data_IF_433056556786
#
_entry.id   IF_433056556786
#
_cell.length_a   1.000
_cell.length_b   1.000
_cell.length_c   1.000
_cell.angle_alpha   90.00
_cell.angle_beta   90.00
_cell.angle_gamma   90.00
#
_symmetry.space_group_name_H-M   'P 1'
#
loop_
_entity.id
_entity.type
_entity.pdbx_description
1 polymer ?
#
# COMPACT_ATOMS: atom_id res chain seq x y z
N UNK A 1 12.70 -10.91 45.84
CA UNK A 1 12.01 -11.63 44.50
C UNK A 1 11.30 -10.60 44.49
N UNK A 2 10.52 -10.10 45.72
CA UNK A 2 9.55 -8.89 45.54
C UNK A 2 9.55 -7.70 44.12
N UNK A 3 10.68 -7.33 44.60
CA UNK A 3 11.22 -6.22 43.99
C UNK A 3 11.44 -6.74 42.65
N UNK A 4 12.01 -7.62 42.12
CA UNK A 4 12.16 -8.11 40.97
C UNK A 4 11.10 -8.20 40.15
N UNK A 5 10.21 -9.18 41.15
CA UNK A 5 8.79 -9.61 39.89
C UNK A 5 8.49 -7.94 39.70
N UNK A 6 8.04 -7.02 40.29
CA UNK A 6 7.56 -5.77 40.59
C UNK A 6 8.08 -5.00 39.57
N UNK A 7 9.53 -4.87 39.16
CA UNK A 7 10.11 -5.01 37.75
C UNK A 7 9.75 -5.25 36.35
N UNK A 8 9.31 -6.43 36.56
CA UNK A 8 9.03 -7.25 35.47
C UNK A 8 7.55 -7.39 34.77
N UNK A 9 6.79 -6.94 35.81
CA UNK A 9 5.40 -6.04 35.83
C UNK A 9 5.44 -4.64 34.89
N UNK A 10 6.28 -3.69 35.57
CA UNK A 10 6.38 -2.64 35.00
C UNK A 10 7.14 -2.66 33.39
N UNK A 11 8.03 -3.43 33.06
CA UNK A 11 8.77 -3.68 31.48
C UNK A 11 7.74 -4.00 30.85
N UNK A 12 6.50 -5.02 31.17
CA UNK A 12 5.20 -5.52 31.06
C UNK A 12 4.31 -4.70 30.13
N UNK A 13 3.84 -3.91 31.34
CA UNK A 13 3.37 -2.71 30.53
C UNK A 13 3.67 -1.97 29.75
N UNK A 14 5.04 -1.41 29.89
CA UNK A 14 5.61 -0.74 28.96
C UNK A 14 5.74 -0.94 27.42
N UNK A 15 6.08 -2.57 27.61
CA UNK A 15 6.35 -3.32 26.47
C UNK A 15 5.12 -3.76 25.83
N UNK A 16 3.94 -3.78 26.46
CA UNK A 16 2.53 -3.92 25.89
C UNK A 16 1.97 -2.45 25.12
N UNK A 17 2.16 -1.28 26.26
CA UNK A 17 1.93 0.07 25.76
C UNK A 17 2.76 0.49 24.20
N UNK A 18 3.88 0.10 24.47
CA UNK A 18 4.50 0.71 23.13
C UNK A 18 4.11 -0.21 21.67
N UNK A 19 4.38 -1.58 22.14
CA UNK A 19 3.40 -2.33 21.08
C UNK A 19 1.91 -2.07 20.78
N UNK A 20 1.35 -1.42 21.43
CA UNK A 20 -0.09 -1.04 21.06
C UNK A 20 -0.25 0.24 20.33
N UNK A 21 0.92 1.34 21.01
CA UNK A 21 1.05 2.41 19.98
C UNK A 21 1.05 2.65 18.42
N UNK A 22 2.62 1.77 18.37
CA UNK A 22 3.11 1.10 16.81
C UNK A 22 2.03 0.49 15.77
N UNK A 23 1.40 -0.04 16.90
CA UNK A 23 -0.31 -0.76 15.87
C UNK A 23 -1.05 0.08 15.95
N UNK A 24 -1.21 1.12 16.14
CA UNK A 24 -2.03 2.66 16.07
C UNK A 24 -1.36 3.21 14.99
N UNK A 25 -0.29 3.58 14.97
CA UNK A 25 0.44 4.40 14.01
C UNK A 25 0.56 4.26 12.86
N UNK A 26 0.90 2.36 12.75
CA UNK A 26 0.79 1.60 11.51
C UNK A 26 -0.35 1.86 10.87
N UNK A 27 -1.78 1.92 11.60
CA UNK A 27 -3.00 2.07 10.96
C UNK A 27 -3.27 3.16 10.59
N UNK A 28 -2.53 4.26 11.64
CA UNK A 28 -2.95 5.87 10.77
C UNK A 28 -1.93 6.18 9.58
N UNK A 29 -0.66 5.45 9.54
CA UNK A 29 0.20 5.94 8.30
C UNK A 29 -0.37 5.03 7.09
N UNK A 30 -1.15 3.90 7.38
CA UNK A 30 -1.99 2.94 6.33
C UNK A 30 -3.02 3.80 5.79
N UNK A 31 -3.62 4.77 6.62
CA UNK A 31 -5.06 5.02 6.17
C UNK A 31 -5.22 6.06 5.22
N UNK A 32 -6.00 5.48 4.10
CA UNK A 32 -6.16 5.75 2.59
C UNK A 32 -5.03 5.56 1.48
N UNK A 33 -4.25 4.24 2.01
CA UNK A 33 -3.12 3.68 1.28
C UNK A 33 -3.81 2.12 0.77
N UNK A 34 -4.01 1.91 -0.34
CA UNK A 34 -4.41 0.48 -0.46
C UNK A 34 -3.31 -0.31 -0.86
N UNK A 35 -2.67 -1.37 -0.79
CA UNK A 35 -1.46 -2.41 -1.29
C UNK A 35 -1.93 -3.51 -1.64
N UNK A 36 -1.04 -4.29 -3.00
CA UNK A 36 -1.18 -5.47 -3.26
C UNK A 36 0.05 -5.90 -3.25
N UNK A 37 0.36 -6.97 -2.91
CA UNK A 37 1.57 -7.71 -3.39
C UNK A 37 1.47 -8.68 -3.78
N UNK A 38 2.29 -9.57 -4.65
CA UNK A 38 2.44 -10.94 -5.35
C UNK A 38 3.00 -11.00 -6.15
N UNK A 39 3.33 -12.26 -7.15
CA UNK A 39 3.91 -12.70 -8.10
C UNK A 39 3.36 -12.55 -9.27
N UNK A 40 4.11 -11.68 -10.24
CA UNK A 40 3.54 -11.25 -11.70
C UNK A 40 4.43 -12.06 -12.77
N UNK A 41 3.17 -12.56 -13.42
CA UNK A 41 4.35 -13.67 -15.02
C UNK A 41 2.95 -13.67 -15.88
N UNK A 42 3.26 -14.09 -17.06
CA UNK A 42 2.32 -14.47 -18.16
C UNK A 42 1.21 -15.07 -17.70
N UNK A 43 1.02 -15.63 -16.55
CA UNK A 43 -0.32 -16.15 -16.26
C UNK A 43 -0.89 -15.60 -14.73
N UNK A 44 0.03 -14.77 -14.51
CA UNK A 44 -0.37 -14.22 -13.27
C UNK A 44 -0.68 -12.84 -12.97
N UNK A 45 -1.29 -11.81 -12.42
CA UNK A 45 -1.31 -10.29 -12.70
C UNK A 45 -1.69 -9.82 -11.30
N UNK A 46 -1.69 -8.72 -10.56
CA UNK A 46 -1.91 -8.30 -9.20
C UNK A 46 -3.25 -7.45 -9.59
N UNK A 47 -4.02 -7.16 -9.17
CA UNK A 47 -5.03 -6.17 -9.63
C UNK A 47 -5.45 -5.69 -7.49
N UNK A 48 -5.56 -4.57 -8.22
CA UNK A 48 -5.96 -3.37 -6.47
C UNK A 48 -6.97 -3.24 -6.95
N UNK A 49 -8.01 -2.98 -6.11
CA UNK A 49 -9.33 -2.21 -6.07
C UNK A 49 -9.32 -1.38 -4.99
N UNK A 50 -9.93 -0.10 -5.58
CA UNK A 50 -10.00 1.01 -4.36
C UNK A 50 -11.14 1.84 -4.68
N UNK A 51 -11.96 1.89 -4.22
CA UNK A 51 -12.79 3.10 -4.29
C UNK A 51 -12.77 4.30 -4.09
N UNK A 52 -12.90 5.53 -4.89
CA UNK A 52 -12.08 6.96 -4.04
C UNK A 52 -13.49 7.80 -4.52
N UNK A 53 -14.12 8.68 -3.56
CA UNK A 53 -14.68 9.51 -4.02
C UNK A 53 -14.18 10.69 -4.72
N UNK A 54 -14.56 11.57 -6.18
CA UNK A 54 -13.65 12.14 -6.90
C UNK A 54 -13.97 13.90 -5.53
N UNK A 55 -15.26 13.55 -4.90
CA UNK A 55 -15.17 14.97 -3.90
C UNK A 55 -13.88 14.88 -2.90
N UNK A 56 -14.14 13.92 -2.35
CA UNK A 56 -13.09 14.51 -1.27
C UNK A 56 -11.18 13.54 -1.85
N UNK A 57 -11.50 12.87 -2.69
CA UNK A 57 -10.10 12.92 -3.47
C UNK A 57 -9.85 12.56 -4.87
N UNK A 58 -9.76 14.21 -5.37
CA UNK A 58 -9.54 14.52 -6.68
C UNK A 58 -8.47 13.79 -7.36
N UNK A 59 -7.60 13.68 -7.10
CA UNK A 59 -5.63 13.03 -7.31
C UNK A 59 -5.60 12.03 -6.92
N UNK A 60 -5.34 10.64 -7.22
CA UNK A 60 -4.62 9.52 -6.80
C UNK A 60 -3.33 9.29 -7.31
N UNK A 61 -2.61 8.91 -6.07
CA UNK A 61 -1.39 8.35 -6.72
C UNK A 61 -0.75 6.67 -6.79
N UNK A 62 -0.26 6.10 -7.72
CA UNK A 62 0.09 4.83 -7.36
C UNK A 62 1.48 4.76 -7.82
N UNK A 63 1.89 4.04 -6.51
CA UNK A 63 3.48 3.40 -6.86
C UNK A 63 3.42 1.51 -7.22
N UNK A 64 4.57 1.77 -7.85
CA UNK A 64 4.95 0.37 -8.21
C UNK A 64 6.13 -0.15 -7.86
N UNK A 65 6.45 -1.20 -7.14
CA UNK A 65 7.53 -1.57 -6.81
C UNK A 65 8.12 -3.07 -7.10
N UNK A 66 9.28 -3.28 -7.58
CA UNK A 66 9.60 -4.88 -8.27
C UNK A 66 11.27 -5.27 -7.84
N UNK A 67 10.95 -6.05 -6.73
CA UNK A 67 12.33 -6.79 -6.56
C UNK A 67 13.06 -7.56 -7.17
N UNK A 68 12.44 -8.23 -8.25
CA UNK A 68 13.42 -8.44 -9.31
C UNK A 68 12.85 -8.01 -10.62
N UNK A 69 13.07 -6.65 -10.64
CA UNK A 69 13.33 -5.68 -12.17
C UNK A 69 14.04 -6.40 -13.27
N UNK A 70 13.23 -6.79 -14.31
CA UNK A 70 13.77 -6.93 -15.94
C UNK A 70 13.24 -5.86 -16.85
N UNK A 71 13.68 -5.21 -17.39
CA UNK A 71 13.43 -3.94 -18.40
C UNK A 71 12.54 -4.70 -19.24
N UNK A 72 11.24 -4.28 -19.80
CA UNK A 72 10.05 -4.28 -20.76
C UNK A 72 9.19 -5.30 -20.32
N UNK A 73 9.45 -5.87 -19.25
CA UNK A 73 8.79 -7.35 -18.28
C UNK A 73 7.55 -6.68 -18.20
N UNK A 74 7.20 -5.72 -17.29
CA UNK A 74 6.23 -5.13 -16.59
C UNK A 74 5.71 -4.24 -17.26
N UNK A 75 4.24 -4.30 -16.88
CA UNK A 75 3.13 -2.97 -17.08
C UNK A 75 2.11 -3.16 -16.48
N UNK A 76 2.31 -1.95 -16.33
CA UNK A 76 0.83 -1.05 -15.47
C UNK A 76 -0.21 -0.41 -16.00
N UNK A 77 -1.51 -0.88 -15.74
CA UNK A 77 -2.67 -0.26 -15.90
C UNK A 77 -3.73 -0.05 -15.12
N UNK A 78 -4.39 1.42 -15.28
CA UNK A 78 -5.58 1.93 -14.52
C UNK A 78 -6.39 1.63 -15.21
N UNK A 79 -7.50 1.76 -14.90
CA UNK A 79 -9.12 1.77 -15.54
C UNK A 79 -9.69 2.19 -14.42
N UNK A 80 -10.31 3.13 -14.87
CA UNK A 80 -11.86 3.58 -14.14
C UNK A 80 -13.37 2.26 -13.91
N UNK A 81 -14.07 2.62 -13.00
CA UNK A 81 -15.64 1.72 -12.87
C UNK A 81 -16.03 1.08 -14.37
N UNK A 82 -16.10 1.78 -15.71
CA UNK A 82 -16.70 1.57 -16.83
C UNK A 82 -15.38 0.87 -17.97
N UNK A 83 -14.31 0.30 -17.59
CA UNK A 83 -13.43 -0.37 -18.21
C UNK A 83 -12.19 0.63 -19.33
N UNK A 84 -12.81 1.92 -18.93
CA UNK A 84 -11.79 2.83 -19.75
C UNK A 84 -10.81 2.95 -18.84
N UNK A 85 -9.28 3.15 -19.71
CA UNK A 85 -7.68 2.83 -19.38
C UNK A 85 -7.70 4.42 -19.01
N UNK A 86 -7.55 4.34 -17.73
CA UNK A 86 -6.86 6.22 -17.29
C UNK A 86 -4.97 6.41 -17.42
N UNK A 87 -4.56 5.32 -17.46
CA UNK A 87 -3.27 5.16 -17.51
C UNK A 87 -2.95 3.53 -18.19
N UNK A 88 -1.96 3.74 -18.98
CA UNK A 88 -1.22 2.15 -19.66
C UNK A 88 0.09 2.66 -19.58
N UNK A 89 1.01 1.73 -19.12
CA UNK A 89 2.41 2.35 -19.04
C UNK A 89 3.22 0.90 -19.02
N UNK A 90 4.31 0.88 -19.75
CA UNK A 90 5.39 -0.18 -19.56
C UNK A 90 6.08 0.86 -18.42
N UNK A 91 6.57 -0.29 -17.15
CA UNK A 91 7.51 -0.15 -16.60
C UNK A 91 9.25 -0.23 -17.25
N UNK A 92 9.81 0.80 -16.66
CA UNK A 92 11.07 0.67 -17.21
C UNK A 92 12.14 1.05 -16.33
N UNK A 93 11.53 1.60 -14.71
CA UNK A 93 12.07 1.18 -13.47
C UNK A 93 11.63 0.27 -12.58
N UNK A 94 12.32 -0.46 -11.72
CA UNK A 94 12.70 -1.24 -10.49
C UNK A 94 11.51 -0.12 -9.93
N UNK A 95 11.18 1.22 -9.20
CA UNK A 95 9.95 1.64 -8.50
C UNK A 95 9.94 2.80 -10.01
N UNK A 96 7.90 2.60 -9.66
CA UNK A 96 7.17 3.59 -10.83
C UNK A 96 6.07 4.32 -9.71
N UNK A 97 6.37 5.82 -9.71
CA UNK A 97 5.19 6.71 -9.15
C UNK A 97 4.12 7.53 -10.19
N UNK A 98 3.43 7.66 -9.88
CA UNK A 98 2.19 8.96 -10.87
C UNK A 98 1.14 8.90 -9.94
N UNK A 99 0.57 10.32 -10.43
CA UNK A 99 -0.67 10.98 -10.64
C UNK A 99 -1.88 10.78 -10.96
N UNK A 100 -2.75 10.21 -10.79
CA UNK A 100 -4.39 10.05 -11.63
C UNK A 100 -5.05 10.66 -11.31
N UNK A 101 -6.07 11.43 -12.16
CA UNK A 101 -6.96 12.18 -11.77
C UNK A 101 -8.09 11.04 -11.55
N UNK A 102 -9.27 11.04 -9.74
CA UNK A 102 -10.05 10.34 -10.31
C UNK A 102 -11.76 10.99 -10.81
N UNK A 103 -11.53 10.06 -11.47
CA UNK A 103 -13.13 10.35 -12.34
C UNK A 103 -14.07 9.52 -11.63
N UNK A 104 -15.71 10.09 -12.27
CA UNK A 104 -17.04 9.61 -11.74
C UNK A 104 -17.27 8.76 -12.60
N UNK A 105 -17.85 7.62 -11.60
CA UNK A 105 -18.67 6.75 -12.03
C UNK A 105 -19.76 7.56 -13.18
#
# INVERSE_FOLDING_TARGET
MQKTGLLIIIFGILISAGLGIAVIENQITLEGIVQGNGKVNTEQVITISVNLDKEETPVGIFAVQIMDFKENTFSVKIIDPSDTEIISKKIDTDTVEQEFEVVNS
#
